data_IF_790640764103
#
_entry.id   IF_790640764103
#
_cell.length_a   1.000
_cell.length_b   1.000
_cell.length_c   1.000
_cell.angle_alpha   90.00
_cell.angle_beta   90.00
_cell.angle_gamma   90.00
#
_symmetry.space_group_name_H-M   'P 1'
#
loop_
_entity.id
_entity.type
_entity.pdbx_description
1 polymer ?
#
# COMPACT_ATOMS: atom_id res chain seq x y z
N UNK A 1 -14.56 9.00 14.33
CA UNK A 1 -13.20 9.75 14.52
C UNK A 1 -13.10 10.13 15.37
N UNK A 2 -11.45 10.23 15.89
CA UNK A 2 -11.00 10.28 17.72
C UNK A 2 -10.76 11.85 17.50
N UNK A 3 -10.37 12.61 18.56
CA UNK A 3 -10.23 14.23 18.60
C UNK A 3 -8.71 14.08 18.48
N UNK A 4 -7.99 12.89 18.64
CA UNK A 4 -6.60 12.89 18.28
C UNK A 4 -5.99 12.68 16.71
N UNK A 5 -7.13 12.01 16.12
CA UNK A 5 -7.28 11.82 14.37
C UNK A 5 -7.54 13.09 13.54
N UNK A 6 -8.69 13.93 14.44
CA UNK A 6 -8.52 14.98 13.33
C UNK A 6 -7.62 16.01 13.68
N UNK A 7 -6.89 16.08 14.79
CA UNK A 7 -5.63 17.29 15.10
C UNK A 7 -4.35 16.34 14.04
N UNK A 8 -4.52 15.08 13.55
CA UNK A 8 -3.49 14.98 12.89
C UNK A 8 -3.83 15.20 11.28
N UNK A 9 -4.88 15.36 11.17
CA UNK A 9 -5.18 15.39 9.91
C UNK A 9 -5.31 16.92 8.95
N UNK A 10 -5.47 17.88 10.37
CA UNK A 10 -5.10 19.66 10.03
C UNK A 10 -3.47 19.35 10.29
N UNK A 11 -3.01 18.72 11.04
CA UNK A 11 -1.58 19.05 10.79
C UNK A 11 -0.87 18.73 9.56
N UNK A 12 -1.65 17.91 8.83
CA UNK A 12 -0.83 17.71 7.69
C UNK A 12 -1.20 18.48 6.29
N UNK A 13 -2.29 19.08 6.71
CA UNK A 13 -3.44 19.83 5.88
C UNK A 13 -2.12 21.49 5.59
N UNK A 14 -1.73 21.87 7.10
CA UNK A 14 -0.89 22.92 7.37
C UNK A 14 0.33 22.60 6.86
N UNK A 15 0.50 21.65 6.88
CA UNK A 15 2.06 21.02 6.54
C UNK A 15 2.19 21.03 5.11
N UNK A 16 1.34 20.65 4.49
CA UNK A 16 1.11 20.53 2.62
C UNK A 16 1.05 22.21 2.71
N UNK A 17 0.46 22.99 3.23
CA UNK A 17 0.15 24.09 3.14
C UNK A 17 1.47 24.64 2.86
N UNK A 18 2.47 24.71 3.70
CA UNK A 18 4.02 25.21 4.06
C UNK A 18 4.42 24.64 2.76
N UNK A 19 4.46 23.56 2.19
CA UNK A 19 4.97 23.15 1.07
C UNK A 19 4.68 23.77 0.00
N UNK A 20 3.40 23.97 -0.26
CA UNK A 20 2.98 24.67 -1.46
C UNK A 20 3.85 26.36 -1.27
N UNK A 21 3.95 27.13 -0.29
CA UNK A 21 4.48 28.48 -0.26
C UNK A 21 5.74 28.40 -0.47
N UNK A 22 6.39 26.88 -0.42
CA UNK A 22 7.67 26.84 -0.67
C UNK A 22 8.09 26.18 -2.37
N UNK A 23 7.16 25.75 -2.65
CA UNK A 23 7.11 25.40 -3.94
C UNK A 23 6.78 26.55 -5.30
N UNK A 24 6.00 27.41 -4.57
CA UNK A 24 5.18 29.09 -5.18
C UNK A 24 6.45 30.01 -5.03
N UNK A 25 7.91 29.55 -4.21
CA UNK A 25 8.89 30.57 -4.79
C UNK A 25 9.09 31.20 -3.22
N UNK A 26 8.53 30.52 -2.25
CA UNK A 26 8.36 31.38 -0.80
C UNK A 26 8.03 32.91 -0.71
N UNK A 27 6.79 33.38 -1.37
CA UNK A 27 5.78 34.50 -1.59
C UNK A 27 5.95 34.50 -0.05
N UNK A 28 5.65 36.14 0.25
CA UNK A 28 5.70 36.76 1.73
C UNK A 28 4.47 36.50 1.89
N UNK A 29 3.57 36.23 3.23
CA UNK A 29 1.96 35.80 3.27
C UNK A 29 1.17 37.27 3.36
N UNK A 30 2.11 38.40 3.63
CA UNK A 30 1.47 39.57 3.11
C UNK A 30 1.44 40.03 1.91
N UNK A 31 2.09 39.53 0.58
CA UNK A 31 2.15 39.42 -0.82
C UNK A 31 0.86 39.03 -0.94
N UNK A 32 0.40 38.09 -0.47
CA UNK A 32 -0.38 36.66 -1.18
C UNK A 32 -1.36 37.00 -0.36
N UNK A 33 -1.89 37.65 0.27
CA UNK A 33 -2.86 38.14 1.59
C UNK A 33 -3.74 39.35 0.85
N UNK A 34 -2.99 40.28 0.05
CA UNK A 34 -3.28 41.18 -0.86
C UNK A 34 -3.76 40.70 -1.97
N UNK A 35 -3.62 39.61 -2.62
CA UNK A 35 -3.84 39.52 -3.60
C UNK A 35 -5.21 38.37 -3.60
N UNK A 36 -5.49 37.45 -2.29
CA UNK A 36 -6.72 36.68 -2.72
C UNK A 36 -7.45 37.62 -1.47
N UNK A 37 -7.34 38.38 -0.83
CA UNK A 37 -8.58 39.28 -0.02
C UNK A 37 -8.77 38.61 1.58
N UNK A 38 -7.71 38.23 1.85
CA UNK A 38 -7.58 37.22 3.11
C UNK A 38 -6.50 37.94 4.19
N UNK A 39 -6.83 38.37 5.41
CA UNK A 39 -5.58 39.00 6.25
C UNK A 39 -4.73 37.74 6.39
N UNK A 40 -3.60 38.33 6.33
CA UNK A 40 -2.25 37.69 6.70
C UNK A 40 -2.11 37.19 8.46
N UNK A 41 -2.58 37.39 8.51
CA UNK A 41 -2.63 36.57 9.96
C UNK A 41 -3.77 35.13 9.97
N UNK A 42 -4.67 35.21 9.06
CA UNK A 42 -4.93 34.42 9.53
C UNK A 42 -4.53 33.35 8.43
N UNK A 43 -4.26 33.94 7.18
CA UNK A 43 -2.90 32.68 6.45
C UNK A 43 -1.92 31.67 7.07
N UNK A 44 -1.21 32.98 7.99
CA UNK A 44 -0.38 32.44 9.08
C UNK A 44 -1.13 31.56 10.30
N UNK A 45 -2.26 31.60 10.69
CA UNK A 45 -2.90 30.59 11.37
C UNK A 45 -3.32 29.13 10.74
N UNK A 46 -3.47 29.27 9.56
CA UNK A 46 -4.15 28.03 8.96
C UNK A 46 -2.44 27.64 8.58
N UNK A 47 -1.63 27.90 8.42
CA UNK A 47 -0.24 27.25 7.89
C UNK A 47 1.02 26.72 9.20
N UNK A 48 0.18 27.32 10.69
CA UNK A 48 0.96 26.85 11.85
C UNK A 48 -0.33 25.73 12.42
N UNK A 49 -1.20 25.49 11.73
CA UNK A 49 -2.52 24.46 12.27
C UNK A 49 -2.97 24.77 13.51
N UNK A 50 -2.50 26.12 14.07
CA UNK A 50 -3.23 27.20 15.22
C UNK A 50 -4.74 27.03 14.75
N UNK A 51 -5.57 27.38 13.61
CA UNK A 51 -6.89 27.04 13.34
C UNK A 51 -6.95 26.77 12.06
N UNK A 52 -7.87 25.89 11.20
CA UNK A 52 -8.58 25.45 10.54
C UNK A 52 -9.96 26.84 9.44
N UNK A 53 -9.52 26.52 8.59
CA UNK A 53 -10.55 27.04 7.96
C UNK A 53 -11.74 26.55 7.86
N UNK A 54 -13.12 27.31 7.95
CA UNK A 54 -14.36 26.89 8.34
C UNK A 54 -15.19 26.05 6.33
N UNK A 55 -14.49 26.84 5.87
CA UNK A 55 -15.37 26.18 4.36
C UNK A 55 -13.61 26.64 4.07
N UNK A 56 -14.22 25.31 2.82
CA UNK A 56 -12.98 25.53 1.40
C UNK A 56 -12.97 26.90 0.56
N UNK A 57 -14.03 27.38 0.04
CA UNK A 57 -13.99 28.57 -0.31
C UNK A 57 -12.99 29.45 0.37
N UNK A 58 -13.39 29.50 1.65
CA UNK A 58 -12.25 30.64 2.29
C UNK A 58 -10.90 30.33 2.04
N UNK A 59 -10.45 29.34 1.51
CA UNK A 59 -8.90 29.04 1.35
C UNK A 59 -8.88 28.62 -0.29
N UNK A 60 -9.92 28.34 -0.87
CA UNK A 60 -9.60 27.72 -2.22
C UNK A 60 -9.01 28.92 -3.30
N UNK A 61 -8.97 30.36 -2.87
CA UNK A 61 -8.44 30.95 -3.72
C UNK A 61 -6.93 31.30 -3.33
N UNK A 62 -6.44 31.04 -2.61
CA UNK A 62 -5.26 30.89 -1.92
C UNK A 62 -4.73 30.16 -2.40
N UNK A 63 -5.08 28.51 -2.70
CA UNK A 63 -4.33 27.26 -2.89
C UNK A 63 -4.41 27.35 -4.60
N UNK A 64 -5.50 27.85 -5.08
CA UNK A 64 -5.28 28.29 -6.75
C UNK A 64 -4.38 29.24 -7.71
N UNK A 65 -3.97 30.34 -6.67
CA UNK A 65 -2.66 31.12 -6.90
C UNK A 65 -1.60 30.46 -6.49
N UNK A 66 -1.30 29.73 -5.75
CA UNK A 66 -0.18 29.60 -5.03
C UNK A 66 0.13 27.77 -6.17
N UNK A 67 -0.76 27.09 -6.87
CA UNK A 67 -0.61 26.19 -7.41
C UNK A 67 -0.15 26.41 -8.63
N UNK A 68 -1.10 27.81 -9.66
CA UNK A 68 -1.08 28.12 -10.83
C UNK A 68 1.11 28.85 -10.47
N UNK A 69 1.14 29.58 -9.41
CA UNK A 69 2.74 29.95 -9.46
C UNK A 69 3.70 29.18 -9.30
N UNK A 70 3.02 27.69 -8.39
CA UNK A 70 4.02 26.83 -8.65
C UNK A 70 4.45 26.01 -9.72
N UNK A 71 3.39 25.83 -10.68
CA UNK A 71 3.52 25.18 -11.89
C UNK A 71 3.75 25.88 -13.08
N UNK A 72 3.87 27.45 -12.76
CA UNK A 72 4.58 28.49 -13.77
C UNK A 72 6.26 28.29 -13.79
N UNK A 73 6.85 28.36 -12.04
CA UNK A 73 8.13 28.39 -11.79
C UNK A 73 8.45 26.46 -11.93
N UNK A 74 7.44 25.66 -12.05
CA UNK A 74 8.19 23.99 -12.99
C UNK A 74 8.46 24.63 -14.58
N UNK A 75 7.30 24.86 -15.35
CA UNK A 75 7.38 25.40 -16.58
C UNK A 75 8.81 26.70 -16.84
N UNK A 76 8.90 27.57 -16.01
CA UNK A 76 10.35 28.30 -16.26
C UNK A 76 11.78 27.93 -16.04
N UNK A 77 11.03 26.37 -15.63
CA UNK A 77 12.61 26.08 -15.26
C UNK A 77 13.83 26.26 -13.42
N UNK A 78 12.83 27.56 -12.50
CA UNK A 78 13.10 27.98 -12.10
C UNK A 78 12.45 27.27 -10.35
N UNK A 79 12.56 25.95 -10.70
CA UNK A 79 12.29 25.27 -9.90
C UNK A 79 12.62 23.91 -9.76
N UNK A 80 13.78 23.50 -8.97
CA UNK A 80 14.21 21.92 -8.81
C UNK A 80 12.97 21.39 -8.11
N UNK A 81 11.17 21.54 -7.64
CA UNK A 81 10.54 20.90 -7.28
C UNK A 81 9.53 20.11 -8.37
N UNK A 82 10.77 19.27 -9.45
CA UNK A 82 9.68 18.21 -9.61
C UNK A 82 9.86 16.67 -8.82
N UNK A 83 10.86 16.94 -7.91
CA UNK A 83 10.62 16.11 -7.01
C UNK A 83 8.90 16.71 -5.72
N UNK A 84 8.70 17.22 -5.27
CA UNK A 84 7.51 17.56 -4.75
C UNK A 84 6.13 17.80 -5.70
N UNK A 85 5.59 17.45 -5.79
CA UNK A 85 4.63 17.35 -6.69
C UNK A 85 3.36 17.89 -6.10
N UNK A 86 2.96 18.85 -7.01
CA UNK A 86 2.04 20.02 -6.73
C UNK A 86 0.74 19.38 -6.58
N UNK A 87 0.13 19.79 -5.49
CA UNK A 87 -1.02 19.18 -5.18
C UNK A 87 -2.31 19.90 -6.18
N UNK A 88 -3.01 19.11 -7.37
CA UNK A 88 -4.16 19.70 -7.48
C UNK A 88 -5.13 20.02 -6.57
N UNK A 89 -6.23 21.11 -7.06
CA UNK A 89 -7.24 21.62 -6.33
C UNK A 89 -8.25 20.72 -5.75
N UNK A 90 -8.08 19.71 -6.47
CA UNK A 90 -8.87 18.06 -6.27
C UNK A 90 -8.31 18.00 -4.68
N UNK A 91 -6.86 17.45 -5.38
CA UNK A 91 -5.98 16.73 -3.57
C UNK A 91 -6.40 17.37 -2.69
N UNK A 92 -6.27 19.03 -2.84
CA UNK A 92 -6.38 20.25 -2.21
C UNK A 92 -7.93 20.17 -1.03
N UNK A 93 -9.00 19.62 -1.79
CA UNK A 93 -10.52 19.68 -0.98
C UNK A 93 -10.55 18.34 -0.69
N UNK A 94 -9.87 17.06 -1.04
CA UNK A 94 -9.57 16.18 0.15
C UNK A 94 -9.28 16.19 1.01
N UNK A 95 -7.94 16.73 1.28
CA UNK A 95 -7.01 17.14 2.34
C UNK A 95 -7.69 18.62 3.51
N UNK A 96 -8.56 18.98 2.77
CA UNK A 96 -9.55 19.69 3.59
C UNK A 96 -10.67 19.31 4.31
N UNK A 97 -11.47 18.13 3.48
CA UNK A 97 -12.27 17.52 3.96
C UNK A 97 -11.81 16.10 5.05
N UNK A 98 -10.94 15.74 5.06
CA UNK A 98 -10.09 14.76 5.94
C UNK A 98 -10.33 15.87 7.08
N UNK A 99 -9.26 17.02 7.02
CA UNK A 99 -9.23 17.30 8.01
C UNK A 99 -10.65 18.28 8.94
N UNK A 100 -11.48 18.40 7.91
CA UNK A 100 -12.81 18.83 8.49
C UNK A 100 -13.80 17.68 9.01
N UNK A 101 -13.48 16.64 9.24
CA UNK A 101 -14.15 15.47 8.88
C UNK A 101 -15.48 15.40 8.32
N UNK A 102 -15.67 16.16 7.21
CA UNK A 102 -16.49 16.09 6.47
C UNK A 102 -16.25 14.67 6.06
N UNK A 103 -17.12 13.99 5.99
CA UNK A 103 -16.69 12.54 4.65
C UNK A 103 -16.59 12.77 3.32
N UNK A 104 -15.77 12.61 2.50
CA UNK A 104 -15.57 13.38 1.29
C UNK A 104 -17.19 12.64 0.73
N UNK A 105 -17.70 13.81 0.18
CA UNK A 105 -19.01 13.90 -0.37
C UNK A 105 -19.25 12.98 -1.08
N UNK A 106 -20.21 12.01 -1.22
CA UNK A 106 -20.40 11.02 -2.24
C UNK A 106 -20.15 11.43 -3.67
N UNK A 107 -20.86 12.81 -3.82
CA UNK A 107 -21.44 12.57 -5.68
C UNK A 107 -19.49 12.57 -6.14
N UNK A 108 -18.84 12.99 -5.34
CA UNK A 108 -17.17 13.24 -5.92
C UNK A 108 -17.14 11.77 -6.53
N UNK A 109 -16.33 11.14 -5.57
CA UNK A 109 -16.63 9.59 -5.67
C UNK A 109 -17.58 8.68 -6.71
N UNK A 110 -18.71 9.20 -6.95
CA UNK A 110 -19.41 8.39 -7.91
C UNK A 110 -19.07 8.96 -9.28
N UNK A 111 -18.69 10.32 -9.44
CA UNK A 111 -17.55 10.70 -10.40
C UNK A 111 -16.69 9.83 -10.95
N UNK A 112 -15.85 9.63 -10.09
CA UNK A 112 -14.44 9.20 -10.00
C UNK A 112 -14.78 7.73 -10.63
N UNK A 113 -15.56 7.03 -9.79
CA UNK A 113 -16.15 5.95 -10.19
C UNK A 113 -16.46 5.30 -11.76
N UNK A 114 -17.59 6.82 -11.82
CA UNK A 114 -18.36 6.68 -13.19
C UNK A 114 -16.68 6.92 -14.47
N UNK A 115 -15.92 7.31 -13.99
CA UNK A 115 -14.95 7.34 -15.18
C UNK A 115 -13.57 6.48 -15.08
N UNK A 116 -13.92 5.79 -14.19
CA UNK A 116 -13.08 4.66 -13.91
C UNK A 116 -13.63 3.34 -14.58
N UNK A 117 -14.94 2.92 -14.44
CA UNK A 117 -16.26 2.34 -15.10
C UNK A 117 -16.07 2.63 -16.69
N UNK A 118 -15.76 3.84 -17.31
CA UNK A 118 -15.53 4.14 -18.62
C UNK A 118 -14.66 4.19 -19.44
N UNK A 119 -13.57 4.16 -18.38
CA UNK A 119 -12.20 3.87 -18.84
C UNK A 119 -11.76 2.16 -18.78
N UNK A 120 -12.64 1.49 -17.32
CA UNK A 120 -12.25 -0.25 -17.89
C UNK A 120 -13.13 -0.63 -19.28
N UNK A 121 -13.97 0.23 -19.33
CA UNK A 121 -15.19 -0.50 -20.48
C UNK A 121 -14.35 -0.31 -22.13
N UNK A 122 -13.33 0.60 -22.19
CA UNK A 122 -12.75 1.35 -23.31
C UNK A 122 -11.68 0.60 -23.46
N UNK A 123 -10.67 0.38 -22.67
CA UNK A 123 -9.55 -0.63 -21.88
C UNK A 123 -9.62 -1.97 -22.88
N UNK A 124 -8.96 -2.63 -23.15
CA UNK A 124 -8.28 -3.58 -23.46
C UNK A 124 -8.29 -4.93 -21.92
N UNK A 125 -8.45 -6.12 -22.06
CA UNK A 125 -8.51 -6.93 -20.93
C UNK A 125 -7.09 -6.88 -20.12
N UNK A 126 -5.71 -6.84 -21.02
CA UNK A 126 -4.49 -6.50 -20.58
C UNK A 126 -4.04 -5.00 -19.26
N UNK A 127 -4.88 -4.49 -20.12
CA UNK A 127 -4.74 -2.92 -19.33
C UNK A 127 -5.89 -3.11 -17.85
N UNK A 128 -7.12 -3.78 -18.07
CA UNK A 128 -8.01 -3.89 -16.94
C UNK A 128 -7.71 -4.63 -16.08
N UNK A 129 -6.53 -5.90 -16.12
CA UNK A 129 -6.31 -6.73 -15.57
C UNK A 129 -5.00 -6.05 -14.57
N UNK A 130 -4.12 -5.46 -15.31
CA UNK A 130 -2.87 -4.43 -15.16
C UNK A 130 -3.55 -3.65 -13.74
N UNK A 131 -4.81 -2.92 -13.92
CA UNK A 131 -5.48 -2.17 -13.24
C UNK A 131 -5.92 -2.65 -11.85
N UNK A 132 -6.85 -3.50 -12.45
CA UNK A 132 -6.86 -4.31 -11.10
C UNK A 132 -6.00 -5.08 -9.96
N UNK A 133 -5.15 -5.37 -10.48
CA UNK A 133 -3.69 -5.62 -9.69
C UNK A 133 -3.09 -4.33 -9.19
N UNK A 134 -2.79 -3.41 -9.88
CA UNK A 134 -2.47 -2.14 -8.99
C UNK A 134 -3.63 -1.45 -7.62
N UNK A 135 -4.94 -1.95 -8.62
CA UNK A 135 -5.84 -1.42 -7.10
C UNK A 135 -5.70 -2.20 -5.63
N UNK A 136 -5.84 -3.18 -6.25
CA UNK A 136 -5.73 -4.56 -5.46
C UNK A 136 -4.49 -3.96 -4.40
N UNK A 137 -3.09 -4.12 -4.92
CA UNK A 137 -1.85 -3.74 -4.58
C UNK A 137 -1.92 -2.72 -3.29
N UNK A 138 -2.81 -1.59 -3.72
CA UNK A 138 -3.16 -0.24 -2.98
C UNK A 138 -3.98 -0.64 -2.17
N UNK A 139 -4.29 -1.79 -1.43
CA UNK A 139 -5.37 -1.95 -0.70
C UNK A 139 -4.75 -3.48 0.47
N UNK A 140 -5.45 -3.04 1.35
CA UNK A 140 -5.15 -3.89 2.89
C UNK A 140 -6.51 -4.10 3.83
N UNK A 141 -6.15 -5.14 4.70
CA UNK A 141 -7.11 -5.23 5.34
C UNK A 141 -6.75 -4.85 7.17
N UNK A 142 -7.74 -4.20 7.79
CA UNK A 142 -7.20 -3.28 8.76
C UNK A 142 -7.87 -4.79 10.06
N UNK A 143 -7.27 -4.64 11.45
CA UNK A 143 -8.04 -5.46 12.04
C UNK A 143 -9.22 -5.61 12.46
N UNK A 144 -10.10 -4.75 12.21
CA UNK A 144 -11.21 -4.76 12.37
C UNK A 144 -12.13 -5.59 11.01
N UNK A 145 -11.40 -5.51 10.29
CA UNK A 145 -11.51 -6.40 8.85
C UNK A 145 -12.06 -5.86 7.86
N UNK A 146 -11.90 -4.14 7.67
CA UNK A 146 -12.11 -3.41 6.84
C UNK A 146 -11.26 -3.13 5.81
N UNK A 147 -11.47 -2.80 4.63
CA UNK A 147 -10.29 -2.65 3.87
C UNK A 147 -10.11 -1.21 3.71
N UNK A 148 -8.74 -1.02 3.59
CA UNK A 148 -8.49 0.56 3.63
C UNK A 148 -7.02 0.33 2.67
N UNK A 149 -7.01 2.15 2.26
CA UNK A 149 -6.28 2.01 1.16
C UNK A 149 -4.29 1.93 1.56
N UNK A 150 -3.85 1.61 1.28
CA UNK A 150 -1.97 1.24 1.50
C UNK A 150 -1.63 2.44 0.64
N UNK A 151 0.04 2.99 0.78
CA UNK A 151 0.80 3.50 -0.06
C UNK A 151 1.24 2.15 -0.52
N UNK A 152 1.34 1.80 -1.89
CA UNK A 152 1.90 0.65 -2.95
C UNK A 152 2.91 0.96 -3.96
N UNK A 153 4.38 0.71 -4.02
CA UNK A 153 4.80 0.58 -5.13
C UNK A 153 4.47 -0.73 -6.19
N UNK A 154 3.98 -0.11 -7.20
CA UNK A 154 3.80 -1.24 -8.43
C UNK A 154 5.57 -1.77 -8.87
N UNK A 155 5.66 -2.81 -8.84
CA UNK A 155 6.97 -3.39 -9.48
C UNK A 155 6.79 -3.03 -10.64
N UNK A 156 7.96 -2.39 -11.77
CA UNK A 156 8.10 -2.50 -12.71
C UNK A 156 8.61 -3.45 -13.54
N UNK A 157 7.99 -4.23 -13.57
CA UNK A 157 8.16 -5.08 -14.08
C UNK A 157 7.57 -5.30 -15.86
N UNK A 158 8.76 -4.49 -16.43
CA UNK A 158 8.64 -5.00 -18.10
C UNK A 158 7.57 -4.87 -19.14
N UNK A 159 8.11 -3.83 -20.24
CA UNK A 159 7.31 -3.62 -21.12
C UNK A 159 5.70 -2.56 -20.88
N UNK A 160 6.18 -1.08 -20.97
CA UNK A 160 4.94 -0.24 -20.80
C UNK A 160 3.76 -0.18 -20.40
N UNK A 161 3.12 -1.26 -19.77
CA UNK A 161 1.78 -1.50 -19.86
C UNK A 161 1.12 -1.00 -18.48
N UNK A 162 1.78 -1.06 -16.84
CA UNK A 162 1.71 -1.19 -15.71
C UNK A 162 1.87 0.82 -15.51
N UNK A 163 2.48 1.60 -16.31
CA UNK A 163 3.28 2.84 -16.04
C UNK A 163 1.97 3.16 -16.50
N UNK A 164 1.48 3.28 -17.79
CA UNK A 164 0.46 3.61 -18.11
C UNK A 164 -0.46 3.51 -17.78
N UNK A 165 -0.98 2.56 -16.90
CA UNK A 165 -2.34 2.28 -16.68
C UNK A 165 -2.23 3.27 -14.78
N UNK A 166 -1.13 2.92 -14.60
CA UNK A 166 -0.86 3.78 -13.51
C UNK A 166 -1.31 5.55 -13.97
N UNK A 167 -0.51 5.91 -14.90
CA UNK A 167 -0.83 7.74 -14.62
C UNK A 167 -1.92 7.83 -15.45
N UNK A 168 -3.03 6.68 -15.96
CA UNK A 168 -4.17 7.40 -16.69
C UNK A 168 -5.18 7.03 -15.31
N UNK A 169 -4.53 6.03 -14.39
CA UNK A 169 -5.65 5.80 -13.06
C UNK A 169 -5.36 7.56 -12.42
N UNK A 170 -4.40 7.74 -12.03
CA UNK A 170 -4.22 9.13 -11.71
C UNK A 170 -4.76 10.23 -12.40
N UNK A 171 -4.60 10.24 -13.49
CA UNK A 171 -5.53 11.42 -14.11
C UNK A 171 -6.80 11.58 -13.80
N UNK A 172 -7.36 10.18 -13.87
CA UNK A 172 -8.96 10.15 -13.52
C UNK A 172 -9.23 10.53 -12.22
N UNK A 173 -7.93 10.47 -11.54
CA UNK A 173 -8.53 10.38 -10.13
C UNK A 173 -8.57 9.37 -8.92
N UNK A 174 -8.53 7.86 -10.02
CA UNK A 174 -8.17 6.56 -8.60
C UNK A 174 -7.38 6.61 -7.58
N UNK A 175 -6.17 6.85 -8.45
CA UNK A 175 -5.13 6.69 -7.76
C UNK A 175 -4.42 8.01 -7.07
N UNK A 176 -3.27 8.38 -6.05
CA UNK A 176 -3.07 9.51 -5.76
C UNK A 176 -2.16 9.04 -5.31
N UNK A 177 -0.52 9.95 -5.63
CA UNK A 177 1.01 9.13 -5.14
C UNK A 177 0.53 10.16 -3.78
N UNK A 178 0.89 9.16 -2.20
CA UNK A 178 0.98 9.49 -1.34
C UNK A 178 2.43 10.11 -1.18
N UNK A 179 2.12 11.14 -0.27
CA UNK A 179 3.21 11.49 0.21
C UNK A 179 4.18 11.09 1.32
N UNK A 180 4.46 9.59 1.32
CA UNK A 180 4.67 8.98 2.27
C UNK A 180 6.28 9.78 2.79
N UNK A 181 6.24 10.05 3.97
CA UNK A 181 7.70 10.75 5.15
C UNK A 181 7.94 9.07 5.66
N UNK A 182 9.00 8.79 5.55
CA UNK A 182 10.12 8.30 6.07
C UNK A 182 11.22 8.66 6.50
N UNK A 183 11.64 8.39 8.00
CA UNK A 183 12.83 8.86 8.87
C UNK A 183 14.08 8.95 7.94
N UNK A 184 13.71 7.46 7.65
CA UNK A 184 15.46 6.78 7.16
C UNK A 184 15.13 7.06 5.39
N UNK A 185 16.23 7.89 4.38
CA UNK A 185 16.57 7.73 3.27
C UNK A 185 15.75 8.05 2.10
N UNK A 186 15.91 8.14 0.90
CA UNK A 186 15.45 9.09 -0.39
C UNK A 186 13.97 8.71 -0.58
N UNK A 187 13.39 9.60 -1.31
CA UNK A 187 12.20 9.92 -1.56
C UNK A 187 11.88 8.87 -2.02
N UNK A 188 10.90 7.50 -1.34
CA UNK A 188 10.14 6.62 -2.26
C UNK A 188 9.40 7.17 -3.46
N UNK A 189 10.18 7.85 -4.28
CA UNK A 189 9.41 8.04 -5.73
C UNK A 189 8.68 6.74 -6.35
N UNK A 190 6.99 6.71 -6.60
CA UNK A 190 6.70 5.65 -7.26
C UNK A 190 5.83 5.03 -6.34
N UNK A 191 5.50 5.37 -5.29
CA UNK A 191 4.24 4.67 -4.48
C UNK A 191 3.12 5.68 -5.17
N UNK A 192 1.93 4.38 -4.79
CA UNK A 192 0.43 4.86 -4.92
C UNK A 192 -0.73 4.61 -4.05
N UNK A 193 -1.30 4.66 -4.17
CA UNK A 193 -2.79 4.86 -3.08
C UNK A 193 -3.94 4.86 -3.77
N UNK A 194 -4.83 4.46 -3.35
CA UNK A 194 -6.39 4.64 -4.06
C UNK A 194 -6.65 5.69 -3.05
N UNK A 195 -7.42 6.82 -3.53
CA UNK A 195 -7.97 7.50 -3.35
C UNK A 195 -8.65 7.98 -2.08
N UNK A 196 -9.51 6.97 -1.77
CA UNK A 196 -10.38 6.94 -0.85
C UNK A 196 -11.48 5.58 -0.73
N UNK A 197 -11.12 4.79 0.50
CA UNK A 197 -12.38 3.45 0.34
C UNK A 197 -13.45 3.47 -0.33
N UNK A 198 -14.07 4.85 0.33
CA UNK A 198 -15.35 4.83 -0.30
C UNK A 198 -15.55 4.76 -1.83
N UNK A 199 -14.62 4.86 -2.48
CA UNK A 199 -14.50 4.32 -4.11
C UNK A 199 -14.76 2.86 -4.36
N UNK A 200 -14.52 1.90 -2.91
CA UNK A 200 -14.90 0.33 -3.40
C UNK A 200 -16.45 0.39 -3.21
N UNK A 201 -16.99 0.95 -1.89
CA UNK A 201 -18.48 1.17 -2.29
C UNK A 201 -19.38 1.55 -3.34
N UNK A 202 -18.73 2.57 -3.86
CA UNK A 202 -19.34 3.47 -5.05
C UNK A 202 -19.04 3.03 -6.82
N UNK A 203 -17.56 1.73 -7.08
CA UNK A 203 -17.44 1.69 -8.19
C UNK A 203 -18.12 0.02 -7.91
N UNK A 204 -18.66 -0.44 -8.75
CA UNK A 204 -19.19 -2.04 -8.47
C UNK A 204 -18.24 -2.99 -8.81
N UNK A 205 -17.44 -2.51 -10.21
CA UNK A 205 -16.03 -3.64 -10.37
C UNK A 205 -15.03 -3.69 -9.51
N UNK A 206 -14.42 -2.62 -9.28
CA UNK A 206 -13.82 -2.59 -7.25
C UNK A 206 -14.39 -3.43 -6.68
N UNK A 207 -15.32 -3.07 -6.38
CA UNK A 207 -16.14 -4.16 -5.17
C UNK A 207 -16.05 -5.68 -5.24
N UNK A 208 -16.36 -5.88 -6.38
CA UNK A 208 -16.04 -7.25 -6.62
C UNK A 208 -14.90 -7.37 -6.85
N UNK A 209 -13.71 -6.67 -7.72
CA UNK A 209 -12.00 -7.29 -7.48
C UNK A 209 -11.90 -7.27 -6.03
N UNK A 210 -12.02 -6.40 -5.15
CA UNK A 210 -11.66 -6.68 -3.58
C UNK A 210 -12.30 -7.61 -2.69
N UNK A 211 -13.91 -7.74 -3.42
CA UNK A 211 -14.28 -9.03 -2.80
C UNK A 211 -13.77 -10.74 -2.92
N UNK A 212 -13.59 -10.62 -4.19
CA UNK A 212 -12.88 -12.02 -5.05
C UNK A 212 -11.08 -11.85 -4.48
N UNK A 213 -10.33 -10.72 -4.29
CA UNK A 213 -9.31 -10.92 -3.46
C UNK A 213 -9.60 -11.01 -2.08
N UNK A 214 -10.47 -10.60 -1.44
CA UNK A 214 -10.58 -10.37 0.49
C UNK A 214 -10.04 -11.32 1.05
N UNK A 215 -9.99 -12.57 0.50
CA UNK A 215 -9.34 -14.07 1.39
C UNK A 215 -7.53 -13.67 1.48
N UNK A 216 -6.96 -13.31 0.17
CA UNK A 216 -5.62 -13.33 -0.32
C UNK A 216 -4.85 -11.64 0.54
N UNK A 217 -5.75 -10.65 0.53
CA UNK A 217 -5.71 -9.70 1.29
C UNK A 217 -5.66 -9.39 2.89
N UNK A 218 -6.32 -10.51 3.49
CA UNK A 218 -6.10 -10.64 4.86
C UNK A 218 -5.16 -11.72 5.10
N UNK A 219 -4.46 -12.90 4.02
CA UNK A 219 -3.71 -13.44 4.37
C UNK A 219 -2.25 -12.74 4.19
N UNK A 220 -1.86 -11.59 2.99
CA UNK A 220 -0.79 -10.75 3.10
C UNK A 220 -0.80 -9.65 4.50
N UNK A 221 -2.01 -9.20 5.10
CA UNK A 221 -1.30 -8.15 6.09
C UNK A 221 -1.14 -8.94 7.05
N UNK A 222 -1.91 -10.12 7.40
CA UNK A 222 -1.79 -11.28 8.32
C UNK A 222 -0.29 -11.43 8.22
N UNK A 223 0.19 -11.84 7.34
CA UNK A 223 1.64 -11.84 7.21
C UNK A 223 2.48 -10.60 7.85
N UNK A 224 2.24 -9.84 7.11
CA UNK A 224 3.33 -8.56 7.83
C UNK A 224 3.12 -8.23 8.92
N UNK A 225 1.74 -7.90 9.69
CA UNK A 225 1.46 -8.04 10.97
C UNK A 225 2.34 -9.59 11.94
N UNK A 226 2.48 -10.40 11.35
CA UNK A 226 3.06 -12.10 12.18
C UNK A 226 4.80 -11.66 12.23
N UNK A 227 5.59 -11.03 11.11
CA UNK A 227 6.72 -10.44 10.74
C UNK A 227 6.77 -9.44 11.32
N UNK A 228 6.14 -8.69 11.78
CA UNK A 228 6.71 -6.97 12.49
C UNK A 228 6.29 -7.78 14.42
N UNK A 229 5.30 -8.84 14.38
CA UNK A 229 5.32 -9.30 15.65
C UNK A 229 6.32 -10.21 16.13
N UNK A 230 7.19 -10.88 15.21
CA UNK A 230 7.85 -11.91 15.49
C UNK A 230 9.41 -10.58 15.78
N UNK A 231 9.54 -10.12 14.88
CA UNK A 231 10.85 -8.77 15.15
C UNK A 231 10.58 -8.56 15.86
N UNK A 232 9.68 -7.82 16.55
CA UNK A 232 9.35 -6.77 18.25
C UNK A 232 9.61 -8.16 19.16
N UNK A 233 9.17 -9.07 19.09
CA UNK A 233 9.68 -10.17 20.03
C UNK A 233 10.88 -11.07 20.39
N UNK A 234 11.89 -10.69 19.23
CA UNK A 234 13.45 -11.04 19.24
C UNK A 234 13.45 -12.27 18.62
N UNK A 235 12.33 -12.71 17.96
CA UNK A 235 12.49 -13.41 16.34
C UNK A 235 12.44 -14.93 17.27
N UNK A 236 11.54 -15.48 17.91
CA UNK A 236 10.91 -16.38 18.40
C UNK A 236 10.45 -17.65 17.47
N UNK A 237 11.33 -18.55 17.39
CA UNK A 237 11.34 -19.73 16.36
C UNK A 237 9.60 -20.43 16.51
N UNK A 238 9.36 -20.15 17.86
CA UNK A 238 8.04 -20.82 18.58
C UNK A 238 6.61 -20.28 17.34
N UNK A 239 6.96 -19.32 16.76
CA UNK A 239 5.63 -18.16 15.87
C UNK A 239 5.92 -18.18 14.58
N UNK A 240 7.55 -18.62 13.52
CA UNK A 240 7.08 -19.22 12.33
C UNK A 240 6.65 -19.98 11.85
N UNK A 241 5.97 -20.13 10.69
CA UNK A 241 4.57 -20.25 10.19
C UNK A 241 5.40 -22.16 9.63
N UNK A 242 4.18 -23.07 10.05
CA UNK A 242 4.11 -24.23 9.38
C UNK A 242 4.40 -24.43 7.92
N UNK A 243 4.34 -25.69 7.55
CA UNK A 243 4.72 -26.05 5.97
C UNK A 243 2.95 -25.99 5.37
N UNK A 244 1.74 -25.60 6.15
CA UNK A 244 0.90 -25.53 5.30
C UNK A 244 0.13 -24.52 5.62
N UNK A 245 0.65 -23.64 6.66
CA UNK A 245 0.24 -22.58 6.88
C UNK A 245 0.98 -21.50 5.68
N UNK A 246 2.08 -21.79 5.24
CA UNK A 246 3.33 -21.45 4.42
C UNK A 246 2.33 -21.58 3.06
N UNK A 247 2.05 -22.77 2.42
CA UNK A 247 1.85 -23.41 1.61
C UNK A 247 0.45 -22.45 0.89
N UNK A 248 -0.99 -22.38 2.16
CA UNK A 248 -1.82 -21.30 1.84
C UNK A 248 -1.76 -20.07 1.90
N UNK A 249 -0.30 -19.47 2.25
CA UNK A 249 -0.17 -18.18 2.22
C UNK A 249 0.60 -17.82 0.67
N UNK A 250 1.12 -18.64 0.39
CA UNK A 250 1.88 -18.63 -0.95
C UNK A 250 1.10 -18.54 -1.76
N UNK A 251 -0.09 -19.56 -1.72
CA UNK A 251 -1.22 -19.43 -2.81
C UNK A 251 -2.11 -18.01 -2.84
N UNK A 252 -2.02 -17.69 -1.95
CA UNK A 252 -3.24 -16.52 -1.42
C UNK A 252 -2.17 -15.03 -1.98
N UNK A 253 -0.99 -15.11 -1.80
CA UNK A 253 0.00 -14.36 -2.38
C UNK A 253 0.30 -14.18 -3.90
N UNK A 254 0.30 -15.52 -4.74
CA UNK A 254 0.27 -15.68 -5.84
C UNK A 254 -1.29 -15.07 -6.65
N UNK A 255 -2.49 -15.53 -5.85
CA UNK A 255 -3.57 -14.72 -6.78
C UNK A 255 -3.62 -13.51 -6.49
N UNK A 256 -3.08 -12.78 -5.66
CA UNK A 256 -2.53 -10.94 -5.98
C UNK A 256 -2.04 -10.45 -6.76
N UNK A 257 -0.87 -11.17 -7.20
CA UNK A 257 0.50 -11.05 -8.12
C UNK A 257 0.29 -11.35 -9.53
N UNK A 258 -0.65 -11.67 -9.85
CA UNK A 258 -1.29 -12.65 -10.77
C UNK A 258 0.16 -13.98 -11.41
N UNK A 259 -0.13 -14.94 -12.09
CA UNK A 259 0.85 -16.15 -12.20
C UNK A 259 1.95 -15.38 -12.94
N UNK A 260 2.78 -15.59 -12.13
CA UNK A 260 4.08 -15.63 -12.52
C UNK A 260 4.95 -17.10 -11.40
N UNK A 261 5.05 -17.52 -13.35
CA UNK A 261 5.50 -19.15 -13.46
C UNK A 261 7.02 -18.98 -13.39
N UNK A 262 8.39 -18.31 -12.06
CA UNK A 262 9.48 -18.20 -11.71
C UNK A 262 9.52 -19.76 -11.34
N UNK A 263 10.46 -20.63 -11.67
CA UNK A 263 10.90 -21.73 -11.31
C UNK A 263 12.31 -21.47 -10.14
N UNK A 264 12.23 -21.79 -9.18
CA UNK A 264 13.34 -21.68 -7.99
C UNK A 264 12.89 -22.52 -7.02
N UNK A 265 14.18 -22.98 -6.39
CA UNK A 265 14.19 -24.51 -5.94
C UNK A 265 12.86 -24.84 -4.70
N UNK A 266 12.90 -25.80 -4.67
CA UNK A 266 11.77 -26.47 -3.35
C UNK A 266 11.83 -25.21 -2.39
N UNK A 267 10.90 -25.39 -2.12
CA UNK A 267 9.80 -24.63 -1.19
C UNK A 267 8.68 -24.70 -0.60
N UNK A 268 7.67 -24.48 0.54
CA UNK A 268 6.85 -24.37 0.34
C UNK A 268 5.77 -23.57 -0.10
N UNK A 269 4.94 -23.98 -0.84
CA UNK A 269 4.05 -22.87 -1.97
C UNK A 269 4.70 -22.06 -3.41
N UNK A 270 4.10 -21.79 -3.78
CA UNK A 270 4.34 -21.08 -5.33
C UNK A 270 5.19 -19.28 -4.96
N UNK A 271 4.86 -18.97 -4.18
CA UNK A 271 5.10 -17.06 -4.02
C UNK A 271 7.07 -17.26 -4.11
N UNK A 272 6.95 -16.59 -4.87
CA UNK A 272 8.47 -15.56 -5.04
C UNK A 272 8.48 -14.47 -4.26
N UNK A 273 10.43 -14.21 -3.88
CA UNK A 273 10.06 -13.49 -3.18
C UNK A 273 9.63 -12.04 -4.13
N UNK A 274 9.67 -11.78 -5.13
CA UNK A 274 8.85 -10.63 -5.38
C UNK A 274 7.25 -10.46 -4.72
N UNK A 275 6.45 -11.44 -4.53
CA UNK A 275 5.05 -11.90 -4.31
C UNK A 275 5.43 -11.29 -2.94
N UNK A 276 6.40 -11.86 -1.86
CA UNK A 276 6.36 -11.53 -0.60
C UNK A 276 6.14 -9.82 -0.34
N UNK A 277 5.66 -9.37 0.36
CA UNK A 277 5.66 -7.90 0.88
C UNK A 277 7.38 -7.77 1.31
N UNK A 278 8.04 -6.97 1.45
CA UNK A 278 9.37 -6.47 1.89
C UNK A 278 9.61 -6.52 3.17
N UNK A 279 8.89 -6.08 4.10
CA UNK A 279 8.58 -6.01 5.28
C UNK A 279 8.69 -7.87 5.95
N UNK A 280 8.47 -8.77 4.92
CA UNK A 280 7.97 -10.12 5.52
C UNK A 280 9.00 -10.92 5.02
N UNK A 281 9.67 -10.68 4.00
CA UNK A 281 10.70 -11.43 3.57
C UNK A 281 11.22 -12.08 4.75
N UNK A 282 12.02 -11.75 5.51
CA UNK A 282 13.10 -12.30 6.66
C UNK A 282 11.92 -13.28 7.33
N UNK A 283 11.01 -13.10 7.27
CA UNK A 283 10.15 -13.68 8.40
C UNK A 283 9.80 -15.11 8.00
N UNK A 284 9.36 -14.55 6.37
CA UNK A 284 9.22 -16.03 5.06
C UNK A 284 10.28 -16.57 5.22
N UNK A 285 11.68 -16.19 4.92
CA UNK A 285 12.78 -17.21 4.47
C UNK A 285 13.33 -17.48 6.16
N UNK A 286 13.10 -17.14 7.31
CA UNK A 286 13.17 -17.91 7.91
C UNK A 286 12.14 -18.92 8.47
N UNK A 287 10.45 -19.12 8.16
CA UNK A 287 9.44 -19.99 8.37
C UNK A 287 9.99 -21.21 7.27
N UNK A 288 10.50 -21.07 6.33
CA UNK A 288 10.83 -21.59 5.21
C UNK A 288 11.62 -22.61 5.93
N UNK A 289 12.78 -22.30 6.34
CA UNK A 289 13.90 -22.51 6.62
C UNK A 289 13.65 -23.54 7.66
N UNK A 290 12.60 -23.20 8.64
CA UNK A 290 11.88 -24.38 9.92
C UNK A 290 11.40 -24.98 9.54
N UNK A 291 10.70 -24.98 8.88
CA UNK A 291 9.50 -26.31 8.09
C UNK A 291 10.63 -26.85 7.30
N UNK A 292 11.51 -26.54 7.31
CA UNK A 292 12.56 -27.69 5.82
C UNK A 292 13.24 -28.50 6.79
N UNK A 293 13.52 -27.72 8.25
CA UNK A 293 14.69 -28.49 9.32
C UNK A 293 13.83 -29.77 9.63
N UNK A 294 12.44 -29.56 10.05
CA UNK A 294 11.66 -30.36 11.06
C UNK A 294 11.09 -31.36 9.73
N UNK A 295 10.85 -31.01 8.43
CA UNK A 295 11.03 -32.44 7.68
C UNK A 295 11.63 -33.46 7.83
N UNK A 296 13.31 -32.79 7.68
CA UNK A 296 14.35 -33.44 7.52
C UNK A 296 14.39 -33.61 8.90
N UNK A 297 13.63 -33.39 10.25
CA UNK A 297 14.00 -34.38 11.42
C UNK A 297 13.27 -35.58 11.66
N UNK A 298 12.12 -35.07 11.28
CA UNK A 298 11.38 -36.23 11.08
C UNK A 298 11.97 -36.98 10.55
N UNK A 299 12.11 -37.27 9.02
CA UNK A 299 12.62 -38.03 7.87
C UNK A 299 13.86 -38.48 8.62
N UNK A 300 14.60 -38.38 9.26
CA UNK A 300 15.86 -39.52 10.42
C UNK A 300 15.04 -39.32 11.22
N UNK A 301 14.23 -39.41 12.00
CA UNK A 301 13.49 -40.32 12.95
C UNK A 301 13.28 -40.92 12.49
N UNK A 302 12.26 -41.23 10.98
CA UNK A 302 11.47 -41.96 10.91
C UNK A 302 12.57 -43.40 10.12
N UNK A 303 13.28 -42.83 9.39
CA UNK A 303 14.43 -43.75 8.90
C UNK A 303 15.32 -44.21 9.85
N UNK A 304 15.64 -43.89 10.99
CA UNK A 304 15.95 -44.48 12.45
C UNK A 304 15.38 -45.42 13.06
N UNK A 305 14.07 -45.33 12.85
CA UNK A 305 13.17 -46.40 13.59
C UNK A 305 12.79 -47.26 12.75
N UNK A 306 12.91 -47.10 11.33
CA UNK A 306 13.00 -48.50 10.06
C UNK A 306 14.38 -49.66 10.12
N UNK A 307 15.23 -48.34 10.51
CA UNK A 307 16.46 -49.40 10.47
C UNK A 307 16.38 -49.90 11.83
N UNK A 308 16.19 -49.35 12.90
CA UNK A 308 16.30 -49.96 14.12
C UNK A 308 14.98 -51.46 14.27
N UNK A 309 13.75 -51.36 13.31
CA UNK A 309 13.30 -52.42 13.34
C UNK A 309 13.68 -53.58 12.25
N UNK A 310 13.92 -53.49 11.41
CA UNK A 310 14.73 -54.10 10.31
C UNK A 310 15.77 -55.09 11.17
N UNK A 311 16.75 -54.00 11.83
CA UNK A 311 17.69 -54.80 13.05
C UNK A 311 17.18 -56.06 13.63
N UNK A 312 16.00 -55.79 14.18
CA UNK A 312 15.27 -56.15 15.34
C UNK A 312 14.19 -57.56 14.64
N UNK A 313 14.24 -57.13 13.86
CA UNK A 313 13.72 -58.06 12.63
C UNK A 313 14.62 -59.53 12.11
N UNK A 314 15.78 -58.40 12.02
CA UNK A 314 16.77 -59.52 11.26
C UNK A 314 17.65 -60.35 12.62
N UNK A 315 17.38 -59.66 13.61
CA UNK A 315 18.14 -60.94 14.70
C UNK A 315 17.48 -61.67 14.97
N UNK A 316 16.12 -61.36 15.53
CA UNK A 316 14.81 -62.25 15.37
C UNK A 316 14.70 -63.78 15.01
N UNK A 317 15.19 -63.15 13.31
CA UNK A 317 14.83 -64.60 12.03
C UNK A 317 16.64 -65.06 12.57
N UNK A 318 17.54 -64.14 12.99
CA UNK A 318 18.93 -65.43 13.08
C UNK A 318 19.08 -66.24 14.62
N UNK A 319 18.14 -65.93 15.44
CA UNK A 319 17.91 -66.07 16.87
C UNK A 319 16.78 -67.17 16.55
N UNK A 320 16.04 -67.53 15.79
CA UNK A 320 14.91 -68.17 15.29
C UNK A 320 14.94 -69.66 14.84
N UNK A 321 16.12 -69.39 13.66
CA UNK A 321 16.99 -70.59 12.91
C UNK A 321 17.99 -71.54 13.40
N UNK A 322 17.76 -71.14 14.54
CA UNK A 322 19.26 -72.13 15.72
C UNK A 322 18.18 -72.78 16.98
N UNK A 323 17.06 -72.40 17.12
CA UNK A 323 15.71 -72.96 18.04
C UNK A 323 15.26 -74.44 17.15
#
# INVERSE_FOLDING_TARGET
MSKRDRSADEEVFAASLRQLFMAAGSPTVAQVARQVGVSAGTISHWRTGRHFPSEFATIEPLLVQLTDRAHQRIRTGASSAHEAGVLTVRQWQGLFDAAAGEEVKAPALEQIAASGERWAQASDAGAVEAARTVLVGCLETSVDGAVVPRAWAPAHSGTGGVGDVVAELIDLGVLVEPVVRSVEDEARSGHVAVVDSGLIETWPRLSRWVADAYPALIARTGLEHDAQRWSAADRPRAWLYDHTRLELTADALTTLAGADSGDAGFRFGVATGSQIPASAIEFWEASQSAAVSELRVHQIVMAVIVVLSVMVLGLGVALGVVA
#
